data_IF_225258646199
#
_entry.id   IF_225258646199
#
_cell.length_a   1.000
_cell.length_b   1.000
_cell.length_c   1.000
_cell.angle_alpha   90.00
_cell.angle_beta   90.00
_cell.angle_gamma   90.00
#
_symmetry.space_group_name_H-M   'P 1'
#
loop_
_entity.id
_entity.type
_entity.pdbx_description
1 polymer ?
#
# COMPACT_ATOMS: atom_id res chain seq x y z
N UNK A 1 19.58 4.31 12.17
CA UNK A 1 18.94 3.54 11.52
C UNK A 1 18.86 2.66 10.62
N UNK A 2 18.22 1.35 10.45
CA UNK A 2 18.09 0.70 9.25
C UNK A 2 17.03 1.18 8.27
N UNK A 3 17.14 0.80 6.82
CA UNK A 3 15.84 0.93 5.74
C UNK A 3 16.18 -0.89 5.02
N UNK A 4 14.28 -0.89 5.04
CA UNK A 4 14.12 -2.28 4.60
C UNK A 4 13.13 -2.41 3.54
N UNK A 5 13.24 -3.11 2.58
CA UNK A 5 12.26 -3.06 1.47
C UNK A 5 12.08 -4.65 1.55
N UNK A 6 10.41 -4.90 1.01
CA UNK A 6 10.07 -5.92 1.30
C UNK A 6 8.28 -6.12 0.96
N UNK A 7 7.66 -7.48 1.16
CA UNK A 7 6.89 -7.44 1.00
C UNK A 7 5.88 -7.63 1.99
N UNK A 8 4.68 -7.43 2.55
CA UNK A 8 3.98 -7.38 3.58
C UNK A 8 3.44 -8.75 4.10
N UNK A 9 3.82 -9.83 4.21
CA UNK A 9 4.10 -11.24 4.15
C UNK A 9 2.26 -11.66 4.86
N UNK A 10 2.36 -11.03 6.07
CA UNK A 10 1.30 -11.24 7.21
C UNK A 10 0.98 -9.62 8.54
N UNK A 11 -0.43 -9.80 8.66
CA UNK A 11 -0.66 -8.65 9.54
C UNK A 11 -0.99 -9.55 10.62
N UNK A 12 0.13 -9.43 11.83
CA UNK A 12 0.26 -10.11 13.10
C UNK A 12 -0.94 -9.55 14.16
N UNK A 13 -0.93 -8.33 14.02
CA UNK A 13 -1.80 -7.58 14.55
C UNK A 13 -1.62 -6.38 13.74
N UNK A 14 -3.29 -5.62 14.29
CA UNK A 14 -3.57 -4.53 13.92
C UNK A 14 -4.95 -3.72 14.91
N UNK A 15 -4.32 -2.43 15.21
CA UNK A 15 -5.14 -1.56 16.57
C UNK A 15 -6.35 -0.48 14.78
N UNK A 16 -6.58 -0.91 14.74
CA UNK A 16 -7.78 0.30 13.50
C UNK A 16 -8.09 1.35 14.31
N UNK A 17 -7.88 1.95 15.44
CA UNK A 17 -8.51 3.12 15.96
C UNK A 17 -6.93 4.07 15.70
N UNK A 18 -5.88 3.71 16.24
CA UNK A 18 -4.29 4.34 16.59
C UNK A 18 -3.22 4.30 15.16
N UNK A 19 -3.61 3.34 14.13
CA UNK A 19 -3.08 2.26 13.01
C UNK A 19 -1.81 1.66 13.35
N UNK A 20 -1.60 1.33 15.06
CA UNK A 20 -0.22 0.05 15.33
C UNK A 20 -1.02 -0.64 14.61
N UNK A 21 0.40 -1.64 14.56
CA UNK A 21 0.74 -2.56 14.07
C UNK A 21 1.98 -3.76 14.09
N UNK A 22 1.90 -5.06 14.06
CA UNK A 22 2.48 -5.69 14.25
C UNK A 22 2.69 -6.55 12.91
N UNK A 23 3.91 -6.58 11.97
CA UNK A 23 3.87 -7.06 11.10
C UNK A 23 4.66 -8.41 10.80
N UNK A 24 4.58 -8.85 9.82
CA UNK A 24 6.07 -9.56 8.99
C UNK A 24 6.44 -9.44 7.52
N UNK A 25 7.37 -9.10 7.40
CA UNK A 25 8.09 -8.17 6.06
C UNK A 25 8.68 -9.10 5.60
N UNK A 26 8.15 -10.04 4.59
CA UNK A 26 9.55 -10.80 3.61
C UNK A 26 9.61 -9.86 2.50
N UNK A 27 11.07 -9.77 2.86
CA UNK A 27 12.51 -9.72 2.07
C UNK A 27 13.26 -10.31 1.05
N UNK A 28 13.95 -10.38 0.10
CA UNK A 28 14.38 -11.31 -0.31
C UNK A 28 15.42 -12.58 0.39
N UNK A 29 16.13 -11.89 1.79
CA UNK A 29 16.52 -12.70 2.12
C UNK A 29 16.07 -13.30 3.27
N UNK A 30 15.10 -12.48 4.22
CA UNK A 30 14.34 -12.63 5.65
C UNK A 30 13.07 -12.59 5.75
N UNK A 31 12.79 -12.86 6.85
CA UNK A 31 11.18 -12.67 7.24
C UNK A 31 11.12 -12.15 8.78
N UNK A 32 11.01 -10.66 8.80
CA UNK A 32 11.57 -9.62 9.74
C UNK A 32 10.45 -9.07 10.49
N UNK A 33 10.17 -9.10 11.51
CA UNK A 33 9.17 -9.05 12.43
C UNK A 33 9.77 -7.03 12.27
N UNK A 34 8.18 -6.14 11.81
CA UNK A 34 8.28 -5.33 12.26
C UNK A 34 7.12 -4.25 12.70
N UNK A 35 7.25 -3.45 13.99
CA UNK A 35 6.25 -2.72 15.18
C UNK A 35 6.45 -1.12 14.77
N UNK A 36 5.49 -0.23 15.11
CA UNK A 36 4.90 1.16 14.58
C UNK A 36 3.48 1.11 14.29
N UNK A 37 3.56 2.93 14.19
CA UNK A 37 1.93 2.91 13.45
C UNK A 37 2.13 3.57 12.25
N UNK A 38 1.61 2.09 11.18
CA UNK A 38 1.36 1.99 10.09
C UNK A 38 0.08 2.03 9.34
N UNK A 39 -0.85 2.96 9.48
CA UNK A 39 -2.37 2.89 9.34
C UNK A 39 -2.63 2.27 7.31
N UNK A 40 -3.55 1.83 7.62
CA UNK A 40 -3.92 1.39 6.30
C UNK A 40 -3.00 0.33 5.55
N UNK A 41 -2.18 -0.31 6.05
CA UNK A 41 -1.19 -1.57 5.45
C UNK A 41 -2.25 -2.59 5.54
N UNK A 42 -1.95 -3.36 4.56
CA UNK A 42 -2.28 -4.39 4.47
C UNK A 42 -1.51 -5.94 3.65
N UNK A 43 -1.67 -6.73 4.26
CA UNK A 43 -0.82 -8.04 3.40
C UNK A 43 -1.14 -7.94 1.54
N UNK A 44 0.70 -8.64 1.54
CA UNK A 44 0.61 -8.42 -0.08
C UNK A 44 0.83 -6.64 -0.67
N UNK A 45 1.36 -5.72 0.26
CA UNK A 45 1.65 -4.47 -0.18
C UNK A 45 3.00 -4.04 0.19
N UNK A 46 4.02 -3.78 -0.83
CA UNK A 46 5.15 -3.35 -0.61
C UNK A 46 5.79 -2.26 -0.42
N UNK A 47 6.53 -2.39 0.87
CA UNK A 47 6.98 -1.28 1.05
C UNK A 47 8.34 -0.85 1.81
N UNK A 48 8.63 -0.27 1.83
CA UNK A 48 9.90 0.52 1.90
C UNK A 48 9.82 0.94 3.74
N UNK A 49 10.43 0.52 4.37
CA UNK A 49 10.17 0.93 6.20
C UNK A 49 11.53 1.57 6.59
N UNK A 50 12.01 2.64 7.26
CA UNK A 50 12.97 3.18 8.30
C UNK A 50 12.68 3.32 9.62
N UNK A 51 13.82 2.44 10.22
CA UNK A 51 13.37 2.34 11.94
C UNK A 51 14.72 1.86 12.50
N UNK A 52 14.29 1.45 13.96
CA UNK A 52 15.93 0.34 14.54
C UNK A 52 14.83 -0.51 14.84
N UNK A 53 16.51 -1.45 14.79
CA UNK A 53 16.16 -2.52 15.97
C UNK A 53 15.83 -2.64 17.12
N UNK A 54 15.10 -3.48 17.63
CA UNK A 54 14.59 -3.58 19.11
C UNK A 54 14.65 -5.31 19.27
N UNK A 55 14.81 -5.43 20.78
CA UNK A 55 14.55 -6.92 21.01
C UNK A 55 13.02 -6.40 21.69
N UNK A 56 12.16 -7.06 21.98
CA UNK A 56 10.96 -7.31 22.54
C UNK A 56 11.18 -7.89 23.52
N UNK A 57 10.95 -8.09 25.16
CA UNK A 57 11.42 -9.26 26.14
C UNK A 57 10.61 -10.80 25.45
N UNK A 58 9.66 -10.63 25.00
CA UNK A 58 8.52 -12.08 24.72
C UNK A 58 8.89 -12.35 23.15
N UNK A 59 9.00 -11.45 22.27
CA UNK A 59 8.83 -11.75 20.68
C UNK A 59 10.27 -11.87 20.39
N UNK A 60 10.99 -11.25 20.61
CA UNK A 60 12.54 -11.12 20.50
C UNK A 60 12.98 -10.00 19.22
N UNK A 61 13.61 -10.27 18.47
CA UNK A 61 13.84 -8.95 17.48
C UNK A 61 13.03 -8.92 16.36
N UNK A 62 13.04 -7.54 16.41
CA UNK A 62 11.55 -6.74 15.30
C UNK A 62 12.66 -5.11 15.48
N UNK A 63 12.18 -4.94 14.18
CA UNK A 63 12.17 -3.33 13.71
C UNK A 63 10.83 -2.83 14.17
N UNK A 64 11.26 -1.57 14.80
CA UNK A 64 10.54 -0.11 15.51
C UNK A 64 10.72 0.91 14.35
N UNK A 65 9.84 0.55 13.38
CA UNK A 65 9.16 1.60 12.46
C UNK A 65 9.01 3.08 12.84
N UNK A 66 10.42 3.95 12.09
CA UNK A 66 9.78 5.20 12.21
C UNK A 66 9.29 6.20 10.98
N UNK A 67 9.65 5.36 9.89
CA UNK A 67 8.74 5.97 8.85
C UNK A 67 8.20 4.70 7.63
N UNK A 68 7.41 4.47 7.36
CA UNK A 68 6.60 3.79 5.66
C UNK A 68 6.46 4.26 4.93
N UNK A 69 6.76 4.15 3.61
CA UNK A 69 6.93 4.73 2.46
C UNK A 69 6.37 3.44 1.35
N UNK A 70 5.10 3.27 0.86
CA UNK A 70 4.32 2.30 -0.32
C UNK A 70 5.02 2.05 -1.56
N UNK A 71 5.64 1.33 -1.93
CA UNK A 71 6.28 0.83 -2.81
C UNK A 71 5.24 0.13 -4.12
N UNK A 72 4.78 1.21 -5.46
CA UNK A 72 3.97 0.79 -6.38
C UNK A 72 4.42 -0.07 -6.62
N UNK A 73 4.04 -1.22 -7.28
CA UNK A 73 4.26 -2.00 -8.70
C UNK A 73 4.95 -1.65 -9.95
N UNK A 74 6.06 -1.41 -10.29
CA UNK A 74 6.55 -1.05 -11.96
C UNK A 74 6.31 -1.67 -12.73
N UNK A 75 5.96 -3.26 -12.81
CA UNK A 75 6.06 -4.39 -13.91
C UNK A 75 4.45 -4.84 -13.59
N UNK A 76 4.05 -5.05 -15.30
CA UNK A 76 2.74 -5.61 -15.41
C UNK A 76 1.78 -6.49 -14.68
N UNK A 77 2.83 -7.73 -14.08
CA UNK A 77 1.92 -8.46 -13.33
C UNK A 77 2.04 -7.98 -11.70
N UNK A 78 2.67 -7.26 -10.96
CA UNK A 78 2.79 -6.36 -10.09
C UNK A 78 1.67 -5.50 -10.00
N UNK A 79 1.28 -4.53 -10.59
CA UNK A 79 0.39 -3.68 -11.40
C UNK A 79 -1.25 -4.48 -11.63
N UNK A 80 -1.40 -5.83 -11.78
CA UNK A 80 -2.48 -6.19 -11.84
C UNK A 80 -2.72 -7.36 -10.37
N UNK A 81 -1.97 -7.30 -10.09
CA UNK A 81 -1.95 -8.05 -8.25
C UNK A 81 -2.83 -6.39 -7.59
N UNK A 82 -2.02 -5.48 -7.96
CA UNK A 82 -2.09 -4.42 -6.90
C UNK A 82 -3.35 -4.23 -7.37
N UNK A 83 -3.66 -3.67 -8.54
CA UNK A 83 -4.80 -3.04 -9.07
C UNK A 83 -5.84 -4.26 -8.09
N UNK A 84 -5.95 -5.72 -8.35
CA UNK A 84 -7.04 -6.63 -8.14
C UNK A 84 -7.59 -6.81 -6.82
N UNK A 85 -5.71 -6.40 -5.78
CA UNK A 85 -5.97 -6.66 -4.98
C UNK A 85 -7.93 -5.93 -3.65
N UNK A 86 -8.09 -5.32 -4.18
CA UNK A 86 -9.32 -4.77 -3.43
C UNK A 86 -9.03 -3.31 -2.95
N UNK A 87 -8.05 -2.93 -3.00
CA UNK A 87 -7.44 -1.48 -2.42
C UNK A 87 -8.14 -0.80 -2.99
N UNK A 88 -8.62 -1.01 -4.39
CA UNK A 88 -8.99 0.17 -4.95
C UNK A 88 -10.81 0.11 -5.29
N UNK A 89 -11.36 0.41 -4.63
CA UNK A 89 -13.06 0.29 -4.99
C UNK A 89 -13.30 0.47 -6.36
N UNK A 90 -13.89 -0.53 -7.24
CA UNK A 90 -14.33 -0.60 -8.52
C UNK A 90 -13.45 -1.27 -9.34
N UNK A 91 -12.45 -1.68 -8.75
CA UNK A 91 -10.98 -2.55 -9.78
C UNK A 91 -11.60 -4.07 -9.29
N UNK A 92 -11.87 -5.06 -9.50
CA UNK A 92 -11.88 -6.51 -9.41
C UNK A 92 -10.77 -6.89 -10.87
N UNK A 93 -10.71 -8.06 -10.29
CA UNK A 93 -9.65 -8.90 -10.92
C UNK A 93 -9.74 -8.96 -12.68
N UNK A 94 -11.11 -9.19 -13.15
CA UNK A 94 -11.06 -8.87 -14.34
C UNK A 94 -10.63 -7.08 -15.14
N UNK A 95 -11.35 -6.28 -14.28
CA UNK A 95 -10.84 -4.98 -14.71
C UNK A 95 -9.44 -4.72 -14.46
N UNK A 96 -8.64 -4.95 -13.65
CA UNK A 96 -7.28 -4.86 -13.37
C UNK A 96 -6.93 -5.25 -14.68
N UNK A 97 -6.82 -6.67 -14.73
CA UNK A 97 -6.58 -7.39 -16.19
C UNK A 97 -6.71 -7.00 -17.41
N UNK A 98 -7.90 -6.21 -17.60
CA UNK A 98 -8.31 -4.97 -19.08
C UNK A 98 -7.37 -3.67 -18.54
N UNK A 99 -7.56 -3.32 -17.67
CA UNK A 99 -6.77 -2.00 -18.05
C UNK A 99 -5.21 -2.44 -17.88
N UNK A 100 -4.58 -3.03 -17.11
CA UNK A 100 -2.63 -3.40 -17.53
C UNK A 100 -3.04 -3.98 -18.85
N UNK A 101 -3.77 -4.90 -19.56
CA UNK A 101 -3.96 -5.33 -21.12
C UNK A 101 -4.29 -3.94 -22.13
N UNK A 102 -4.51 -3.10 -21.87
CA UNK A 102 -4.94 -1.85 -22.12
C UNK A 102 -4.00 -0.45 -22.61
N UNK A 103 -3.05 -0.47 -21.13
CA UNK A 103 -1.63 0.51 -20.49
C UNK A 103 -0.61 -0.31 -20.10
N UNK A 104 -0.77 -1.15 -19.67
CA UNK A 104 0.93 -1.79 -19.63
C UNK A 104 1.05 -1.59 -18.13
N UNK A 105 2.79 -0.92 -18.49
CA UNK A 105 2.52 -0.11 -16.79
C UNK A 105 2.23 1.14 -16.36
N UNK A 106 1.83 1.76 -17.76
CA UNK A 106 1.56 3.45 -17.53
C UNK A 106 0.41 3.26 -16.92
N UNK A 107 -0.41 2.35 -16.34
CA UNK A 107 -1.64 1.93 -15.85
C UNK A 107 -2.05 2.89 -14.40
N UNK A 108 -1.22 2.72 -13.28
CA UNK A 108 -1.17 3.88 -12.27
C UNK A 108 -1.14 4.87 -12.26
N UNK A 109 -0.58 5.40 -13.64
CA UNK A 109 -0.22 6.82 -13.84
C UNK A 109 -1.80 7.28 -15.09
N UNK A 110 -2.17 6.52 -15.45
CA UNK A 110 -3.02 6.63 -16.36
C UNK A 110 -4.29 6.48 -15.26
N UNK A 111 -4.49 5.76 -14.28
CA UNK A 111 -5.58 6.23 -13.12
C UNK A 111 -5.79 7.47 -12.42
N UNK A 112 -4.13 7.66 -12.28
CA UNK A 112 -3.93 9.06 -11.14
C UNK A 112 -4.24 10.30 -12.09
N UNK A 113 -3.58 10.27 -13.24
CA UNK A 113 -3.07 11.66 -13.85
C UNK A 113 -4.14 11.70 -15.37
N UNK A 114 -4.79 11.00 -15.75
CA UNK A 114 -5.87 10.93 -17.18
C UNK A 114 -6.73 10.02 -16.77
N UNK A 115 -7.44 9.80 -16.02
CA UNK A 115 -8.39 8.83 -15.56
C UNK A 115 -9.65 8.60 -17.06
N UNK A 116 -9.65 9.83 -17.50
CA UNK A 116 -10.84 9.90 -18.91
C UNK A 116 -9.94 8.73 -19.61
N UNK A 117 -8.99 8.59 -20.26
CA UNK A 117 -8.30 7.43 -20.90
C UNK A 117 -9.23 5.84 -20.24
N UNK A 118 -9.26 5.67 -18.76
CA UNK A 118 -9.91 4.19 -18.69
C UNK A 118 -11.37 4.00 -19.58
N UNK A 119 -12.20 4.99 -19.78
CA UNK A 119 -13.08 4.60 -20.68
C UNK A 119 -12.69 4.01 -22.06
N UNK A 120 -11.83 3.90 -22.21
CA UNK A 120 -11.11 2.94 -23.07
C UNK A 120 -10.54 1.13 -23.48
N UNK A 121 -11.14 1.01 -21.66
CA UNK A 121 -11.05 -0.42 -20.83
C UNK A 121 -12.62 -0.70 -21.01
N UNK A 122 -12.60 -2.11 -21.30
CA UNK A 122 -13.99 -2.60 -21.44
C UNK A 122 -14.89 -2.68 -19.78
N UNK A 123 -16.12 -1.82 -19.64
CA UNK A 123 -16.38 -2.31 -18.64
C UNK A 123 -16.42 -1.56 -17.61
N UNK A 124 -15.49 -0.08 -18.24
CA UNK A 124 -15.28 1.39 -17.47
C UNK A 124 -16.22 2.32 -18.36
N UNK A 125 -17.23 3.01 -18.00
CA UNK A 125 -18.09 4.05 -17.95
C UNK A 125 -17.23 5.37 -17.42
N UNK A 126 -17.61 6.44 -17.88
CA UNK A 126 -17.07 7.58 -17.64
C UNK A 126 -17.84 7.45 -15.76
N UNK A 127 -18.33 7.63 -15.50
CA UNK A 127 -18.66 7.82 -13.86
C UNK A 127 -17.84 7.08 -13.30
N UNK A 128 -17.67 5.49 -13.71
CA UNK A 128 -16.43 4.73 -12.78
C UNK A 128 -15.01 5.15 -13.29
N UNK A 129 -14.68 5.46 -14.30
CA UNK A 129 -13.18 6.04 -14.68
C UNK A 129 -12.75 6.73 -13.24
N UNK A 130 -13.90 8.02 -12.92
CA UNK A 130 -13.57 9.30 -12.37
C UNK A 130 -13.42 8.56 -10.76
N UNK A 131 -14.95 7.83 -10.49
CA UNK A 131 -14.76 7.37 -9.18
C UNK A 131 -13.70 6.44 -9.10
N UNK A 132 -12.96 5.43 -9.83
CA UNK A 132 -11.22 4.62 -9.60
C UNK A 132 -10.43 5.91 -9.31
N UNK A 133 -10.39 6.87 -9.74
CA UNK A 133 -9.85 7.41 -9.77
C UNK A 133 -9.64 8.55 -8.54
N UNK A 134 -10.59 9.13 -8.09
CA UNK A 134 -10.54 9.31 -6.48
C UNK A 134 -10.26 8.35 -5.70
N UNK A 135 -11.19 7.21 -5.60
CA UNK A 135 -10.80 6.11 -4.94
C UNK A 135 -9.40 6.04 -4.53
N UNK A 136 -8.23 5.68 -5.90
CA UNK A 136 -6.88 5.57 -5.78
C UNK A 136 -6.40 7.32 -5.32
N UNK A 137 -6.31 8.13 -5.73
CA UNK A 137 -6.03 9.45 -4.95
C UNK A 137 -6.18 9.52 -3.56
N UNK A 138 -7.37 9.03 -2.77
CA UNK A 138 -7.59 9.35 -1.58
C UNK A 138 -7.33 8.22 -0.81
N UNK A 139 -6.64 7.12 -1.58
CA UNK A 139 -5.53 5.84 -0.69
C UNK A 139 -4.75 6.50 -0.47
N UNK A 140 -4.45 7.13 -1.46
CA UNK A 140 -3.03 7.95 -1.42
C UNK A 140 -2.52 9.60 -0.61
N UNK A 141 -3.30 9.96 -0.63
CA UNK A 141 -3.34 11.27 0.60
C UNK A 141 -3.91 10.82 1.93
N UNK A 142 -4.76 10.10 2.03
CA UNK A 142 -5.03 9.36 3.49
C UNK A 142 -3.61 8.98 4.13
N UNK A 143 -2.61 8.25 3.34
CA UNK A 143 -1.34 7.53 3.75
C UNK A 143 -0.14 9.03 4.09
N UNK A 144 -1.20 9.95 3.30
CA UNK A 144 0.41 11.19 3.17
C UNK A 144 -0.03 11.83 4.35
N UNK A 145 -1.28 12.34 4.85
CA UNK A 145 -1.54 13.49 5.90
C UNK A 145 -1.43 12.04 7.44
N UNK A 146 -1.12 10.80 7.71
CA UNK A 146 -1.16 9.95 8.84
C UNK A 146 0.42 10.43 9.17
N UNK A 147 1.37 9.94 7.84
CA UNK A 147 2.42 10.19 8.28
C UNK A 147 3.00 11.52 8.75
N UNK A 148 2.41 12.55 7.86
CA UNK A 148 2.68 13.94 8.25
C UNK A 148 2.38 13.84 9.98
N UNK A 149 0.79 13.74 10.52
CA UNK A 149 0.55 14.06 11.54
C UNK A 149 1.59 12.96 12.45
N UNK A 150 1.96 12.34 12.49
CA UNK A 150 2.69 11.49 12.99
C UNK A 150 4.66 12.32 13.64
N UNK A 151 4.66 13.01 12.55
CA UNK A 151 5.82 13.35 12.71
C UNK A 151 5.49 14.63 13.69
N UNK A 152 4.15 14.85 14.18
CA UNK A 152 4.11 15.98 15.09
C UNK A 152 3.45 15.13 16.40
N UNK A 153 4.08 13.80 16.96
CA UNK A 153 3.02 13.10 17.65
C UNK A 153 1.98 13.39 18.13
N UNK A 154 0.99 13.33 17.17
CA UNK A 154 -0.08 13.34 17.40
C UNK A 154 -1.07 12.12 16.80
N UNK A 155 -1.31 11.01 17.66
CA UNK A 155 -2.20 9.68 17.31
C UNK A 155 -3.82 10.42 16.77
N UNK A 156 -3.80 9.72 16.06
CA UNK A 156 -5.71 9.98 16.08
C UNK A 156 -6.26 8.95 16.99
N UNK A 157 -7.18 9.56 17.33
CA UNK A 157 -8.10 9.33 18.50
C UNK A 157 -9.32 8.98 18.20
#
# INVERSE_FOLDING_TARGET
>A
MVEIQGVVDQIVYKNDDNGYVVLKLKTKDDLIAAVGYVPFITEGQRIKIEGEWVIHPTFGQQVKIKSCEEILPSNIEGIERYLSSGLIPGIGPVTAKNIVKKFGEDSLDIIEMNPGKLKEVDGIGEKKAFAISEAFKEQRELKNVMVFLQTYGVSTA
#
